data_IF_120963548178
#
_entry.id   IF_120963548178
#
_cell.length_a   1.000
_cell.length_b   1.000
_cell.length_c   1.000
_cell.angle_alpha   90.00
_cell.angle_beta   90.00
_cell.angle_gamma   90.00
#
_symmetry.space_group_name_H-M   'P 1'
#
loop_
_entity.id
_entity.type
_entity.pdbx_description
1 polymer ?
#
# COMPACT_ATOMS: atom_id res chain seq x y z
N UNK A 1 17.23 -16.84 20.93
CA UNK A 1 16.93 -16.78 19.90
C UNK A 1 15.46 -17.60 19.45
N UNK A 2 14.46 -16.92 18.94
CA UNK A 2 13.10 -17.49 18.47
C UNK A 2 13.23 -18.82 17.44
N UNK A 3 12.46 -18.99 17.44
CA UNK A 3 12.45 -20.55 16.35
C UNK A 3 10.54 -20.13 15.67
N UNK A 4 10.01 -20.94 14.93
CA UNK A 4 9.13 -21.13 14.44
C UNK A 4 8.00 -22.33 15.19
N UNK A 5 8.36 -22.98 16.32
CA UNK A 5 7.81 -23.63 17.12
C UNK A 5 7.45 -23.21 18.40
N UNK A 6 8.55 -22.20 19.08
CA UNK A 6 8.71 -21.33 19.88
C UNK A 6 7.36 -19.94 19.94
N UNK A 7 7.43 -19.96 18.76
CA UNK A 7 6.43 -18.39 17.94
C UNK A 7 4.98 -19.33 18.22
N UNK A 8 4.62 -20.21 17.33
CA UNK A 8 3.59 -21.22 17.47
C UNK A 8 2.91 -21.30 19.09
N UNK A 9 4.23 -21.47 20.17
CA UNK A 9 3.98 -22.05 21.83
C UNK A 9 3.28 -20.52 22.45
N UNK A 10 3.70 -19.41 21.94
CA UNK A 10 3.24 -18.25 22.61
C UNK A 10 1.59 -17.96 22.92
N UNK A 11 1.41 -17.88 24.20
CA UNK A 11 0.07 -17.58 24.58
C UNK A 11 -0.28 -16.19 24.76
N UNK A 12 -1.48 -15.66 23.99
CA UNK A 12 -1.60 -14.15 24.62
C UNK A 12 -2.17 -14.18 26.33
N UNK A 13 -2.06 -12.96 26.61
CA UNK A 13 -1.87 -12.80 27.92
C UNK A 13 -3.22 -11.42 27.96
N UNK A 14 -3.27 -11.54 29.56
CA UNK A 14 -3.69 -9.92 29.73
C UNK A 14 -3.66 -8.53 29.42
N UNK A 15 -2.69 -8.60 29.28
CA UNK A 15 -1.26 -7.48 28.81
C UNK A 15 -0.64 -7.72 27.44
N UNK A 16 -0.48 -6.53 26.34
CA UNK A 16 0.81 -6.98 25.78
C UNK A 16 1.99 -7.32 26.62
N UNK A 17 2.63 -7.87 25.90
CA UNK A 17 3.99 -8.14 25.81
C UNK A 17 5.09 -8.93 24.76
N UNK A 18 5.95 -8.33 25.12
CA UNK A 18 7.56 -8.71 24.15
C UNK A 18 7.97 -9.64 24.44
N UNK A 19 8.90 -10.63 23.17
CA UNK A 19 9.72 -11.83 22.80
C UNK A 19 10.91 -11.34 22.39
N UNK A 20 11.91 -10.94 22.96
CA UNK A 20 12.78 -10.66 22.06
C UNK A 20 13.51 -11.99 21.20
N UNK A 21 13.97 -11.30 20.32
CA UNK A 21 14.62 -12.18 19.28
C UNK A 21 16.39 -12.23 18.80
N UNK A 22 16.83 -12.14 17.97
CA UNK A 22 18.19 -11.18 17.69
C UNK A 22 17.99 -10.04 17.30
N UNK A 23 19.28 -9.22 16.74
CA UNK A 23 19.40 -7.96 16.46
C UNK A 23 18.68 -6.67 16.89
N UNK A 24 18.11 -6.90 18.05
CA UNK A 24 17.27 -5.80 18.66
C UNK A 24 15.70 -6.09 18.26
N UNK A 25 15.77 -7.08 16.95
CA UNK A 25 14.20 -7.38 16.73
C UNK A 25 13.49 -8.25 17.62
N UNK A 26 12.29 -7.80 18.11
CA UNK A 26 11.37 -8.48 19.02
C UNK A 26 9.87 -9.07 18.18
N UNK A 27 9.05 -10.01 18.84
CA UNK A 27 7.75 -10.29 18.89
C UNK A 27 7.02 -9.42 19.92
N UNK A 28 5.97 -8.96 19.63
CA UNK A 28 4.86 -8.20 19.83
C UNK A 28 4.17 -8.92 19.56
N UNK A 29 3.23 -9.77 21.21
CA UNK A 29 1.82 -10.13 21.35
C UNK A 29 1.03 -9.41 21.91
N UNK A 30 -0.38 -9.42 21.13
CA UNK A 30 -1.79 -8.85 21.84
C UNK A 30 -2.18 -10.07 23.07
N UNK A 31 -3.52 -9.22 23.59
CA UNK A 31 -4.25 -9.79 23.98
C UNK A 31 -5.09 -10.92 23.00
N UNK A 32 -5.18 -10.72 22.28
CA UNK A 32 -6.46 -11.22 20.53
C UNK A 32 -5.17 -12.58 20.42
N UNK A 33 -3.98 -12.42 20.72
CA UNK A 33 -3.07 -13.78 20.05
C UNK A 33 -2.29 -13.13 18.66
N UNK A 34 -2.70 -12.07 18.22
CA UNK A 34 -1.77 -12.07 17.53
C UNK A 34 -0.02 -11.09 17.77
N UNK A 35 0.53 -11.97 16.82
CA UNK A 35 1.63 -12.05 16.70
C UNK A 35 2.90 -10.70 15.92
N UNK A 36 3.60 -10.28 16.29
CA UNK A 36 3.86 -8.79 15.05
C UNK A 36 5.12 -9.20 15.04
N UNK A 37 6.29 -8.53 14.02
CA UNK A 37 7.74 -8.43 14.17
C UNK A 37 7.42 -7.05 14.11
N UNK A 38 8.89 -6.85 15.51
CA UNK A 38 8.98 -5.45 15.30
C UNK A 38 10.77 -5.01 15.77
N UNK A 39 11.22 -3.76 15.46
CA UNK A 39 12.61 -3.54 15.89
C UNK A 39 11.73 -2.15 16.56
N UNK A 40 12.52 -1.68 17.17
CA UNK A 40 12.66 -0.28 17.97
C UNK A 40 13.85 0.28 18.23
N UNK A 41 14.47 1.65 17.91
CA UNK A 41 15.53 2.01 17.22
C UNK A 41 16.07 3.21 17.71
N UNK A 42 16.94 4.03 17.66
CA UNK A 42 16.77 5.48 18.12
C UNK A 42 17.51 6.26 16.69
N UNK A 43 17.12 7.19 16.19
CA UNK A 43 17.58 7.61 15.48
C UNK A 43 17.50 9.47 15.35
N UNK A 44 18.74 10.17 15.08
CA UNK A 44 18.33 11.74 15.53
C UNK A 44 18.06 11.97 17.09
N UNK A 45 18.35 11.50 18.04
CA UNK A 45 17.38 11.32 19.27
C UNK A 45 16.60 10.82 19.57
N UNK A 46 15.56 10.87 18.95
CA UNK A 46 14.46 10.09 19.01
C UNK A 46 14.16 8.43 18.60
N UNK A 47 13.16 8.43 19.88
CA UNK A 47 12.78 6.73 19.99
C UNK A 47 12.30 6.12 19.00
N UNK A 48 12.09 5.61 18.24
CA UNK A 48 10.94 5.06 16.84
C UNK A 48 11.14 3.36 16.43
N UNK A 49 9.81 2.65 16.04
CA UNK A 49 9.55 1.48 16.13
C UNK A 49 8.91 1.18 14.71
N UNK A 50 9.75 0.03 13.75
CA UNK A 50 9.36 -0.18 12.54
C UNK A 50 8.32 -1.17 12.86
N UNK A 51 7.39 -1.45 11.93
CA UNK A 51 6.69 -3.18 11.81
C UNK A 51 7.05 -3.59 10.88
N UNK A 52 7.60 -4.83 10.97
CA UNK A 52 7.52 -5.35 9.64
C UNK A 52 6.50 -6.05 8.97
N UNK A 53 5.96 -6.71 9.76
CA UNK A 53 4.37 -7.66 9.60
C UNK A 53 3.66 -8.30 10.80
N UNK A 54 3.15 -9.16 10.32
CA UNK A 54 2.13 -10.30 11.61
C UNK A 54 2.94 -11.80 11.12
N UNK A 55 3.19 -12.32 12.12
CA UNK A 55 3.18 -13.97 12.16
C UNK A 55 2.40 -14.33 11.74
N UNK A 56 2.41 -15.39 11.12
CA UNK A 56 2.02 -17.02 10.14
C UNK A 56 1.12 -16.89 8.65
N UNK A 57 0.31 -17.82 8.36
CA UNK A 57 0.04 -18.22 7.06
C UNK A 57 -0.43 -17.19 5.89
N UNK A 58 -0.54 -15.86 6.64
CA UNK A 58 -1.38 -14.61 5.64
C UNK A 58 0.01 -13.35 6.47
N UNK A 59 0.90 -13.94 6.94
CA UNK A 59 1.78 -12.73 7.10
C UNK A 59 3.28 -13.42 6.83
N UNK A 60 4.21 -13.01 7.69
CA UNK A 60 5.64 -12.95 7.08
C UNK A 60 6.27 -14.40 8.00
N UNK A 61 7.05 -15.09 7.41
CA UNK A 61 7.69 -15.92 8.35
C UNK A 61 8.92 -15.31 9.55
N UNK A 62 9.36 -16.17 10.06
CA UNK A 62 10.55 -15.27 11.00
C UNK A 62 11.72 -15.60 10.46
N UNK A 63 12.31 -15.94 9.41
CA UNK A 63 12.86 -16.45 8.42
C UNK A 63 13.18 -14.43 8.00
N UNK A 64 11.76 -14.64 6.77
CA UNK A 64 11.73 -13.08 6.28
C UNK A 64 11.40 -11.78 7.20
N UNK A 65 11.03 -11.97 8.15
CA UNK A 65 11.06 -10.52 9.65
C UNK A 65 12.73 -10.53 9.78
N UNK A 66 13.62 -11.58 9.77
CA UNK A 66 15.04 -11.41 10.12
C UNK A 66 15.73 -10.77 9.16
N UNK A 67 15.58 -11.35 7.88
CA UNK A 67 15.96 -10.25 6.29
C UNK A 67 15.47 -8.70 6.87
N UNK A 68 14.19 -8.56 6.79
CA UNK A 68 13.65 -6.76 7.10
C UNK A 68 14.64 -6.81 8.17
N UNK A 69 14.94 -6.86 9.17
CA UNK A 69 15.18 -6.09 10.01
C UNK A 69 16.98 -5.83 9.79
N UNK A 70 17.64 -6.83 9.13
CA UNK A 70 19.24 -6.52 8.65
C UNK A 70 18.80 -5.02 7.56
N UNK A 71 18.03 -5.23 6.70
CA UNK A 71 17.45 -3.97 5.72
C UNK A 71 17.43 -2.89 6.34
N UNK A 72 16.07 -2.66 7.38
CA UNK A 72 15.76 -1.58 8.14
C UNK A 72 17.06 -0.83 9.30
N UNK A 73 18.27 -2.19 9.10
CA UNK A 73 19.56 -1.74 10.02
C UNK A 73 20.41 -1.07 9.70
N UNK A 74 20.84 -1.47 8.35
CA UNK A 74 20.94 -0.95 7.07
C UNK A 74 21.14 0.63 6.99
N UNK A 75 19.40 1.03 6.69
CA UNK A 75 18.90 2.31 6.37
C UNK A 75 19.02 3.02 7.73
N UNK A 76 18.69 2.20 8.88
CA UNK A 76 19.31 3.40 10.11
C UNK A 76 20.53 3.53 10.41
N UNK A 77 21.42 3.23 9.70
CA UNK A 77 22.83 3.48 9.27
C UNK A 77 23.64 4.48 8.50
N UNK A 78 22.47 4.53 7.51
CA UNK A 78 22.51 5.14 6.44
C UNK A 78 21.50 6.91 6.82
N UNK A 79 21.29 6.64 8.57
CA UNK A 79 20.28 7.90 8.41
C UNK A 79 19.08 8.30 8.18
N UNK A 80 18.78 6.80 7.79
CA UNK A 80 16.95 6.91 7.35
C UNK A 80 15.89 5.86 8.05
N UNK A 81 14.98 6.55 8.64
CA UNK A 81 13.80 5.71 9.42
C UNK A 81 13.08 4.60 8.30
N UNK A 82 13.49 3.43 8.74
CA UNK A 82 12.46 2.38 8.08
C UNK A 82 10.78 2.99 8.34
N UNK A 83 10.71 3.09 9.45
CA UNK A 83 9.53 3.72 9.93
C UNK A 83 8.65 4.55 8.99
N UNK A 84 9.53 5.99 8.57
CA UNK A 84 9.10 6.84 7.90
C UNK A 84 8.89 6.59 6.61
N UNK A 85 9.89 5.81 5.83
CA UNK A 85 10.16 5.28 4.56
C UNK A 85 8.67 4.54 4.36
N UNK A 86 8.37 3.49 4.98
CA UNK A 86 7.46 2.74 4.96
C UNK A 86 6.24 3.42 5.11
N UNK A 87 6.18 4.50 5.67
CA UNK A 87 4.79 5.13 6.07
C UNK A 87 4.50 6.05 4.82
N UNK A 88 5.44 7.03 3.85
CA UNK A 88 5.88 7.63 3.35
C UNK A 88 5.19 6.95 1.49
N UNK A 89 5.76 5.07 1.61
CA UNK A 89 5.06 4.61 0.80
C UNK A 89 3.68 4.37 0.56
N UNK A 90 3.47 3.99 1.75
CA UNK A 90 1.74 3.84 2.48
C UNK A 90 1.08 4.92 1.46
N UNK A 91 1.71 6.22 2.25
CA UNK A 91 0.97 7.22 1.70
C UNK A 91 0.60 8.17 0.04
N UNK A 92 2.09 7.85 -0.65
CA UNK A 92 1.88 7.80 -2.24
C UNK A 92 1.04 6.75 -2.67
N UNK A 93 1.06 5.37 -2.20
CA UNK A 93 -0.10 4.22 -2.65
C UNK A 93 -1.73 4.89 -2.95
N UNK A 94 -1.74 6.16 -1.44
CA UNK A 94 -2.62 6.02 -1.17
C UNK A 94 -3.21 6.88 -2.14
N UNK A 95 -2.31 8.08 -1.44
CA UNK A 95 -2.89 9.64 -3.31
C UNK A 95 -2.95 8.73 -4.54
N UNK A 96 -2.15 8.08 -5.00
CA UNK A 96 -2.12 7.74 -6.51
C UNK A 96 -3.55 6.83 -6.63
N UNK A 97 -3.88 6.28 -5.86
CA UNK A 97 -5.41 5.48 -5.68
C UNK A 97 -6.42 6.79 -5.92
N UNK A 98 -6.03 7.49 -4.63
CA UNK A 98 -7.09 8.39 -4.49
C UNK A 98 -7.65 9.87 -6.07
N UNK A 99 -6.20 9.53 -6.93
CA UNK A 99 -6.42 10.70 -7.98
C UNK A 99 -6.50 10.09 -9.02
N UNK A 100 -6.81 8.35 -9.18
CA UNK A 100 -7.13 7.55 -10.13
C UNK A 100 -8.72 7.00 -10.20
N UNK A 101 -9.20 7.79 -8.57
CA UNK A 101 -10.72 7.85 -8.22
C UNK A 101 -11.23 8.58 -8.83
N UNK A 102 -10.49 9.94 -8.87
CA UNK A 102 -11.01 11.16 -8.85
C UNK A 102 -11.42 11.47 -10.41
N UNK A 103 -10.00 10.85 -11.27
CA UNK A 103 -9.89 10.72 -12.38
C UNK A 103 -11.59 9.83 -12.94
N UNK A 104 -11.72 9.19 -12.55
CA UNK A 104 -12.92 8.35 -12.72
C UNK A 104 -13.97 9.21 -12.47
N UNK A 105 -14.31 9.39 -11.77
CA UNK A 105 -15.69 10.12 -11.53
C UNK A 105 -15.46 11.42 -11.97
N UNK A 106 -14.95 12.28 -12.24
CA UNK A 106 -14.52 13.25 -13.25
C UNK A 106 -14.78 12.97 -15.13
N UNK A 107 -14.30 11.89 -15.25
CA UNK A 107 -14.41 11.04 -16.87
C UNK A 107 -16.19 10.95 -16.86
N UNK A 108 -16.51 10.23 -15.97
CA UNK A 108 -17.85 9.66 -16.21
C UNK A 108 -19.09 10.49 -15.68
N UNK A 109 -18.83 11.23 -14.93
CA UNK A 109 -19.78 12.56 -14.52
C UNK A 109 -19.75 13.52 -15.16
N UNK A 110 -18.59 14.41 -15.54
CA UNK A 110 -18.64 15.89 -16.03
C UNK A 110 -19.65 15.71 -17.49
N UNK A 111 -20.27 16.95 -17.81
CA UNK A 111 -21.01 17.21 -18.95
C UNK A 111 -20.09 17.13 -20.01
N UNK A 112 -19.43 16.11 -20.71
CA UNK A 112 -18.65 16.31 -21.51
C UNK A 112 -19.21 15.40 -23.08
N UNK A 113 -19.12 15.23 -24.58
CA UNK A 113 -19.46 14.88 -25.63
C UNK A 113 -18.92 12.92 -25.22
N UNK A 114 -19.42 12.44 -26.02
CA UNK A 114 -18.40 11.09 -26.09
C UNK A 114 -17.13 10.79 -26.63
N UNK A 115 -16.69 11.58 -27.57
CA UNK A 115 -15.91 12.08 -28.47
C UNK A 115 -14.67 12.50 -27.10
N UNK A 116 -14.99 13.26 -26.96
CA UNK A 116 -14.02 14.31 -25.60
C UNK A 116 -13.58 13.40 -24.74
N UNK A 117 -14.90 12.65 -23.97
CA UNK A 117 -14.16 11.73 -22.92
C UNK A 117 -13.72 10.19 -23.27
N UNK A 118 -13.82 9.92 -24.52
CA UNK A 118 -12.41 9.33 -24.75
C UNK A 118 -11.32 9.32 -25.25
N UNK A 119 -11.16 10.42 -25.84
CA UNK A 119 -9.80 11.46 -26.07
C UNK A 119 -9.81 11.99 -24.78
N UNK A 120 -9.97 12.48 -23.78
CA UNK A 120 -9.74 12.49 -22.65
C UNK A 120 -9.30 11.26 -21.65
N UNK A 121 -10.05 10.24 -21.90
CA UNK A 121 -9.40 8.82 -21.13
C UNK A 121 -8.29 8.38 -21.75
N UNK A 122 -8.17 8.54 -23.05
CA UNK A 122 -7.03 7.95 -23.55
C UNK A 122 -5.72 8.64 -23.50
N UNK A 123 -5.58 10.01 -23.29
CA UNK A 123 -4.63 10.64 -22.60
C UNK A 123 -4.06 10.21 -21.09
N UNK A 124 -5.38 10.48 -20.10
CA UNK A 124 -5.58 9.71 -18.52
C UNK A 124 -4.34 8.66 -18.66
N UNK A 125 -5.08 7.52 -19.00
CA UNK A 125 -4.35 6.28 -19.05
C UNK A 125 -2.95 6.58 -19.49
N UNK A 126 -2.67 7.09 -21.14
CA UNK A 126 -1.42 7.01 -21.31
C UNK A 126 -0.42 7.32 -20.56
N UNK A 127 -1.02 9.16 -20.18
CA UNK A 127 0.25 9.83 -19.01
C UNK A 127 0.20 8.77 -17.60
N UNK A 128 -0.60 8.65 -17.31
CA UNK A 128 -1.06 8.56 -15.61
C UNK A 128 -1.09 6.82 -15.66
N UNK A 129 -1.15 6.03 -16.74
CA UNK A 129 -1.59 4.38 -16.15
C UNK A 129 0.01 3.80 -15.99
N UNK A 130 0.81 4.35 -16.24
CA UNK A 130 2.30 3.78 -15.62
C UNK A 130 2.70 4.47 -14.24
N UNK A 131 2.01 5.87 -13.49
CA UNK A 131 2.46 6.28 -12.75
C UNK A 131 1.79 5.60 -11.64
N UNK A 132 0.38 5.38 -11.55
CA UNK A 132 -0.69 4.94 -10.82
C UNK A 132 -0.41 3.39 -10.71
N UNK A 133 0.46 2.83 -10.78
CA UNK A 133 1.01 1.13 -10.35
C UNK A 133 -0.22 0.42 -11.23
N UNK A 134 -0.31 0.28 -12.56
CA UNK A 134 -1.30 -0.10 -13.14
C UNK A 134 -2.82 -0.55 -12.48
N UNK A 135 -3.37 0.33 -11.04
CA UNK A 135 -4.83 0.06 -10.62
C UNK A 135 -5.78 -0.09 -11.41
N UNK A 136 -5.94 1.01 -12.68
CA UNK A 136 -6.61 1.11 -12.89
C UNK A 136 -7.02 0.52 -14.09
N UNK A 137 -7.26 -0.17 -14.56
CA UNK A 137 -8.20 -1.14 -16.02
C UNK A 137 -9.21 -0.72 -15.67
N UNK A 138 -9.61 0.49 -16.70
CA UNK A 138 -11.10 0.76 -16.64
C UNK A 138 -11.78 0.45 -17.77
N UNK A 139 -12.68 -0.31 -17.26
CA UNK A 139 -13.57 -1.30 -18.52
C UNK A 139 -14.23 -0.43 -19.23
N UNK A 140 -13.95 -0.37 -20.72
CA UNK A 140 -14.97 1.00 -22.17
C UNK A 140 -16.02 0.14 -22.39
N UNK A 141 -16.91 1.06 -21.66
CA UNK A 141 -18.07 0.80 -22.07
C UNK A 141 -18.05 1.03 -23.85
N UNK A 142 -18.40 -0.15 -24.08
CA UNK A 142 -18.98 0.10 -25.61
C UNK A 142 -19.76 1.14 -26.50
N UNK A 143 -19.87 1.67 -26.54
CA UNK A 143 -20.79 2.80 -27.46
C UNK A 143 -20.40 2.86 -29.02
N UNK A 144 -21.20 1.89 -29.73
CA UNK A 144 -20.91 2.28 -31.33
C UNK A 144 -22.16 3.00 -30.99
N UNK A 145 -20.89 4.35 -32.11
CA UNK A 145 -21.73 5.11 -32.80
C UNK A 145 -22.48 4.95 -34.04
N UNK A 146 -23.66 5.37 -34.50
CA UNK A 146 -24.33 5.63 -35.46
C UNK A 146 -25.25 7.01 -35.44
N UNK A 147 -25.37 7.98 -35.43
CA UNK A 147 -26.16 8.94 -35.77
C UNK A 147 -25.76 9.42 -37.12
N UNK A 148 -27.05 9.33 -38.05
CA UNK A 148 -26.76 9.61 -39.18
C UNK A 148 -27.62 11.09 -39.16
N UNK A 149 -27.19 12.03 -39.39
CA UNK A 149 -27.67 13.02 -39.92
C UNK A 149 -28.82 12.53 -41.15
N UNK A 150 -29.86 13.40 -41.20
CA UNK A 150 -29.86 14.72 -41.93
C UNK A 150 -31.22 15.97 -41.62
N UNK A 151 -30.41 17.32 -42.22
CA UNK A 151 -30.88 17.83 -42.35
C UNK A 151 -32.30 18.36 -42.00
N UNK A 152 -31.70 20.10 -41.23
CA UNK A 152 -32.79 21.29 -41.16
C UNK A 152 -33.42 21.28 -42.68
N UNK A 153 -35.02 21.90 -42.40
CA UNK A 153 -35.50 22.86 -42.99
C UNK A 153 -36.65 23.87 -41.90
N UNK A 154 -36.33 25.13 -42.38
CA UNK A 154 -37.33 25.89 -41.89
C UNK A 154 -38.51 26.27 -42.73
N UNK A 155 -39.93 26.64 -42.20
CA UNK A 155 -40.17 27.36 -41.41
C UNK A 155 -41.34 26.14 -40.51
#
# INVERSE_FOLDING_TARGET
MLTDAALKALKPKNKVYKVTDRDGMYVRIMPSGAISFRLDYRLNGRRETVYFGRYGRNGISLARAREMCLDAKREIREGRSPAIEKQREKRRLKEAKSFGEFGEKWLTGAPMADSTRAMRRSIFERELGSKLNGQFVIQAGHGRGKFHEPLVLVE
#
